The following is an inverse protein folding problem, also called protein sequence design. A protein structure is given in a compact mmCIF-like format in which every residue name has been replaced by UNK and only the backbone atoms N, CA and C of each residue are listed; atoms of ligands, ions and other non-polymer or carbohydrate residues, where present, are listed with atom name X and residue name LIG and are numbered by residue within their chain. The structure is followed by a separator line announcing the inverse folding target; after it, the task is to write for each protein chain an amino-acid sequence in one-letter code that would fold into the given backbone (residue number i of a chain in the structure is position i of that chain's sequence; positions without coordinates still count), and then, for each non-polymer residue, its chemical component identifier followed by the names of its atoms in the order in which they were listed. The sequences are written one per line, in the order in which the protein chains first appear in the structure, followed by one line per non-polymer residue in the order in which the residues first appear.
data_IF_120074654913
#
_entry.id   IF_120074654913
#
_cell.length_a   1.000
_cell.length_b   1.000
_cell.length_c   1.000
_cell.angle_alpha   90.00
_cell.angle_beta   90.00
_cell.angle_gamma   90.00
#
_symmetry.space_group_name_H-M   'P 1'
#
loop_
_entity.id
_entity.type
_entity.pdbx_description
1 polymer ?
#
# COMPACT_ATOMS: atom_id res chain seq x y z
N UNK A 1 -10.17 43.94 57.90
CA UNK A 1 -9.72 44.67 57.29
C UNK A 1 -9.53 43.59 55.63
N UNK A 2 -10.50 44.66 54.71
CA UNK A 2 -10.62 45.28 53.72
C UNK A 2 -9.07 45.17 53.05
N UNK A 3 -9.07 44.40 52.37
CA UNK A 3 -8.75 44.93 50.74
C UNK A 3 -9.41 44.37 49.16
N UNK A 4 -10.08 44.86 48.57
CA UNK A 4 -10.56 44.28 47.24
C UNK A 4 -9.07 44.44 46.07
N UNK A 5 -9.18 43.88 45.27
CA UNK A 5 -8.52 44.44 43.73
C UNK A 5 -9.50 43.46 42.99
N UNK A 6 -9.73 44.57 42.01
CA UNK A 6 -10.63 43.84 40.79
C UNK A 6 -9.63 43.92 39.44
N UNK A 7 -9.07 43.46 38.88
CA UNK A 7 -8.61 43.54 37.20
C UNK A 7 -9.47 42.49 36.33
N UNK A 8 -10.18 42.73 35.16
CA UNK A 8 -10.92 42.13 34.18
C UNK A 8 -10.27 42.45 33.48
N UNK A 9 -9.49 41.57 32.46
CA UNK A 9 -9.39 41.46 31.15
C UNK A 9 -10.17 40.16 29.96
N UNK A 10 -10.65 40.99 29.56
CA UNK A 10 -11.42 40.00 28.10
C UNK A 10 -10.78 40.07 26.79
N UNK A 11 -10.61 39.29 26.44
CA UNK A 11 -9.96 39.51 25.10
C UNK A 11 -10.68 38.31 24.08
N UNK A 12 -11.76 38.87 23.58
CA UNK A 12 -12.26 38.34 22.46
C UNK A 12 -12.26 38.08 21.02
N UNK A 13 -10.97 37.47 20.22
CA UNK A 13 -10.43 36.84 19.42
C UNK A 13 -11.67 36.43 18.87
N UNK A 14 -12.27 37.20 17.85
CA UNK A 14 -12.95 36.86 16.61
C UNK A 14 -12.21 36.13 15.77
N UNK A 15 -11.52 35.60 15.24
CA UNK A 15 -10.90 35.31 14.36
C UNK A 15 -12.85 35.14 12.82
N UNK A 16 -12.27 35.84 11.87
CA UNK A 16 -13.00 36.18 10.50
C UNK A 16 -12.41 35.18 9.95
N UNK A 17 -13.46 33.99 9.57
CA UNK A 17 -13.34 33.22 8.70
C UNK A 17 -13.58 33.57 7.14
N UNK A 18 -12.53 33.94 6.43
CA UNK A 18 -12.55 34.21 5.28
C UNK A 18 -12.64 33.25 4.16
N UNK A 19 -14.24 33.24 3.94
CA UNK A 19 -15.07 32.62 2.89
C UNK A 19 -14.13 32.71 1.62
N UNK A 20 -13.37 31.58 0.86
CA UNK A 20 -12.68 31.51 -0.24
C UNK A 20 -13.64 31.34 -1.14
N UNK A 21 -14.15 32.15 -2.14
CA UNK A 21 -14.91 31.64 -3.85
C UNK A 21 -13.94 31.52 -4.22
N UNK A 22 -14.38 29.48 -4.92
CA UNK A 22 -13.51 29.07 -5.46
C UNK A 22 -14.70 29.61 -7.05
N UNK A 23 -14.01 30.17 -7.93
CA UNK A 23 -14.72 30.71 -9.15
C UNK A 23 -14.65 29.45 -10.14
N UNK A 24 -15.78 28.22 -10.14
CA UNK A 24 -16.01 27.42 -11.22
C UNK A 24 -16.11 27.77 -12.43
N UNK A 25 -14.66 27.86 -13.00
CA UNK A 25 -14.14 27.76 -14.24
C UNK A 25 -14.92 26.78 -15.09
N UNK A 26 -15.90 26.99 -15.79
CA UNK A 26 -16.66 26.23 -17.08
C UNK A 26 -15.35 26.17 -18.16
N UNK A 27 -14.76 25.11 -17.87
CA UNK A 27 -13.69 25.05 -18.93
C UNK A 27 -14.35 23.60 -20.16
N UNK A 28 -14.73 24.27 -21.13
CA UNK A 28 -15.51 23.43 -22.07
C UNK A 28 -14.08 22.49 -22.64
N UNK A 29 -14.12 21.18 -22.71
CA UNK A 29 -13.21 20.36 -23.26
C UNK A 29 -13.08 20.75 -24.71
N UNK A 30 -12.24 20.74 -25.45
CA UNK A 30 -12.01 20.79 -26.83
C UNK A 30 -12.96 19.51 -27.90
N UNK A 31 -13.02 19.57 -28.75
CA UNK A 31 -13.74 18.59 -29.60
C UNK A 31 -12.19 17.27 -29.74
N UNK A 32 -13.16 16.21 -28.96
CA UNK A 32 -12.12 15.04 -29.31
C UNK A 32 -12.35 14.86 -30.75
N UNK A 33 -11.02 14.72 -31.83
CA UNK A 33 -10.63 14.15 -32.54
C UNK A 33 -10.60 12.97 -32.80
N UNK A 34 -11.62 11.80 -33.40
CA UNK A 34 -11.25 10.70 -33.12
C UNK A 34 -10.32 9.91 -34.49
N UNK A 35 -8.90 10.06 -33.72
CA UNK A 35 -7.81 9.30 -34.79
C UNK A 35 -8.13 8.11 -34.56
N UNK A 36 -8.20 7.28 -36.08
CA UNK A 36 -8.51 6.20 -36.37
C UNK A 36 -7.59 5.21 -35.67
N UNK A 37 -7.55 3.67 -35.19
CA UNK A 37 -6.36 3.11 -34.60
C UNK A 37 -5.41 3.00 -36.10
N UNK A 38 -4.09 3.38 -35.68
CA UNK A 38 -3.52 2.97 -36.71
C UNK A 38 -2.93 1.55 -36.36
N UNK A 39 -2.96 0.75 -36.76
CA UNK A 39 -2.51 -0.82 -36.60
C UNK A 39 -0.55 -0.76 -36.98
N UNK A 40 -0.21 -0.72 -36.28
CA UNK A 40 1.39 -0.93 -36.72
C UNK A 40 1.58 -2.71 -37.24
N UNK A 41 2.35 -2.25 -38.47
CA UNK A 41 2.40 -3.60 -38.81
C UNK A 41 4.01 -4.87 -38.37
N UNK A 42 3.73 -5.59 -38.27
CA UNK A 42 5.11 -6.37 -37.55
C UNK A 42 4.82 -6.03 -36.02
N UNK A 43 4.26 -6.61 -35.16
CA UNK A 43 4.09 -7.03 -33.71
C UNK A 43 4.12 -8.62 -33.84
N UNK A 44 5.31 -9.60 -33.70
CA UNK A 44 5.45 -11.01 -33.53
C UNK A 44 3.69 -11.09 -32.33
N UNK A 45 2.61 -11.51 -32.75
CA UNK A 45 1.62 -12.50 -32.17
C UNK A 45 2.37 -13.63 -31.38
N UNK A 46 2.40 -12.75 -30.22
CA UNK A 46 2.60 -14.17 -29.09
C UNK A 46 1.43 -15.16 -28.69
N UNK A 47 2.45 -16.54 -29.34
CA UNK A 47 1.30 -17.82 -29.65
C UNK A 47 0.09 -17.42 -28.14
N UNK A 48 -0.54 -17.37 -28.73
CA UNK A 48 -2.14 -17.14 -27.99
C UNK A 48 -2.35 -18.78 -27.58
N UNK A 49 -1.67 -19.67 -26.78
CA UNK A 49 -2.61 -20.60 -26.42
C UNK A 49 -4.02 -20.24 -25.82
N UNK A 50 -4.89 -20.76 -26.75
CA UNK A 50 -6.40 -20.26 -26.87
C UNK A 50 -6.72 -20.82 -25.50
N UNK A 51 -6.88 -19.85 -24.43
CA UNK A 51 -7.54 -19.97 -23.02
C UNK A 51 -9.12 -19.49 -23.81
N UNK A 52 -10.20 -19.92 -24.18
CA UNK A 52 -11.53 -20.02 -23.64
C UNK A 52 -11.61 -18.83 -22.86
N UNK A 53 -12.71 -18.00 -23.97
CA UNK A 53 -12.77 -16.67 -23.01
C UNK A 53 -14.27 -16.94 -21.83
N UNK A 54 -13.95 -17.47 -20.90
CA UNK A 54 -14.64 -17.85 -19.92
C UNK A 54 -14.33 -16.79 -18.60
N UNK A 55 -15.21 -16.67 -17.98
CA UNK A 55 -15.60 -15.99 -16.80
C UNK A 55 -15.07 -16.63 -15.56
N UNK A 56 -13.82 -17.65 -15.97
CA UNK A 56 -13.01 -18.12 -15.07
C UNK A 56 -11.87 -17.95 -14.17
N UNK A 57 -11.32 -16.90 -14.56
CA UNK A 57 -10.31 -16.42 -13.80
C UNK A 57 -10.49 -15.25 -12.93
N UNK A 58 -11.08 -16.07 -11.61
CA UNK A 58 -11.39 -14.90 -10.47
C UNK A 58 -9.81 -14.90 -9.60
N UNK A 59 -8.78 -14.18 -9.78
CA UNK A 59 -7.74 -14.19 -8.40
C UNK A 59 -8.09 -13.06 -8.02
N UNK A 60 -7.04 -13.03 -6.69
CA UNK A 60 -7.25 -12.00 -5.49
C UNK A 60 -5.68 -12.18 -4.55
N UNK A 61 -4.79 -11.50 -5.32
CA UNK A 61 -3.81 -11.78 -4.35
C UNK A 61 -4.06 -10.74 -3.53
N UNK A 62 -3.59 -10.89 -2.37
CA UNK A 62 -3.93 -9.86 -0.91
C UNK A 62 -2.97 -10.59 0.30
N UNK A 63 -2.50 -9.56 1.20
CA UNK A 63 -1.82 -9.58 2.44
C UNK A 63 -2.87 -10.44 2.95
N UNK A 64 -1.56 -11.52 3.63
CA UNK A 64 -2.22 -12.54 4.68
C UNK A 64 -1.61 -11.71 6.38
N UNK A 65 -0.31 -11.79 6.00
CA UNK A 65 0.07 -11.24 7.14
C UNK A 65 1.17 -10.30 7.10
N UNK A 66 1.36 -9.60 8.07
CA UNK A 66 2.71 -8.82 8.25
C UNK A 66 3.32 -9.40 10.00
N UNK A 67 4.79 -9.92 9.86
CA UNK A 67 4.96 -10.19 10.92
C UNK A 67 6.28 -9.08 11.24
N UNK A 68 6.18 -8.62 12.47
CA UNK A 68 7.31 -7.66 12.60
C UNK A 68 8.22 -8.51 13.70
N UNK A 69 9.50 -8.03 13.58
CA UNK A 69 11.02 -8.70 14.72
C UNK A 69 11.25 -7.70 14.76
N UNK A 70 11.98 -7.60 16.43
CA UNK A 70 12.41 -6.31 16.15
C UNK A 70 13.88 -7.09 17.39
N UNK A 71 15.38 -6.52 17.77
CA UNK A 71 16.24 -7.50 18.78
C UNK A 71 15.82 -6.73 19.67
N UNK A 72 16.60 -7.29 21.29
CA UNK A 72 16.35 -6.73 22.19
C UNK A 72 16.11 -5.57 22.51
N UNK A 73 16.46 -4.73 22.09
CA UNK A 73 17.14 -2.95 22.28
C UNK A 73 15.91 -2.33 21.75
N UNK A 74 15.12 -3.19 20.63
CA UNK A 74 14.32 -2.16 19.53
C UNK A 74 14.81 -1.60 18.69
N UNK A 75 15.98 -1.43 18.90
CA UNK A 75 16.69 -0.72 17.70
C UNK A 75 17.03 -0.96 15.94
N UNK A 76 16.68 -2.45 16.14
CA UNK A 76 16.48 -3.30 14.72
C UNK A 76 15.62 -3.92 14.32
N UNK A 77 14.75 -3.48 13.68
CA UNK A 77 13.65 -4.12 13.06
C UNK A 77 13.73 -5.06 12.19
N UNK A 78 13.04 -6.29 11.41
CA UNK A 78 12.64 -6.87 10.20
C UNK A 78 11.22 -7.48 9.96
N UNK A 79 10.68 -7.44 8.73
CA UNK A 79 9.67 -7.82 8.88
C UNK A 79 9.09 -9.07 7.91
N UNK A 80 8.37 -9.86 8.27
CA UNK A 80 8.23 -10.82 7.35
C UNK A 80 6.68 -10.91 6.90
N UNK A 81 6.75 -10.60 5.34
CA UNK A 81 5.67 -10.29 4.56
C UNK A 81 4.62 -11.56 3.85
N UNK A 82 3.93 -11.56 4.02
CA UNK A 82 2.93 -12.72 3.27
C UNK A 82 1.88 -12.37 2.65
N UNK A 83 2.18 -12.76 1.53
CA UNK A 83 0.69 -12.68 0.33
C UNK A 83 0.05 -14.16 -0.38
N UNK A 84 -0.75 -13.98 -0.32
CA UNK A 84 -1.61 -15.52 -0.53
C UNK A 84 -2.74 -14.78 -1.85
N UNK A 85 -3.17 -15.51 -2.76
CA UNK A 85 -4.02 -15.98 -3.97
C UNK A 85 -5.51 -16.46 -3.01
N UNK A 86 -5.67 -15.38 -2.55
CA UNK A 86 -7.89 -15.44 -1.84
C UNK A 86 -8.43 -15.61 -2.91
N UNK A 87 -8.23 -15.51 -4.31
CA UNK A 87 -9.15 -15.65 -5.81
C UNK A 87 -9.85 -17.48 -5.27
N UNK A 88 -10.47 -17.50 -6.63
CA UNK A 88 -11.31 -18.91 -6.60
C UNK A 88 -10.23 -19.42 -7.74
N UNK A 89 -9.22 -18.65 -8.66
CA UNK A 89 -8.63 -19.11 -9.88
C UNK A 89 -7.14 -19.22 -9.76
N UNK A 90 -6.45 -19.70 -10.56
CA UNK A 90 -4.85 -19.55 -10.13
C UNK A 90 -4.90 -18.82 -10.94
N UNK A 91 -3.51 -17.48 -10.06
CA UNK A 91 -2.62 -16.81 -10.62
C UNK A 91 -1.69 -16.99 -11.92
N UNK A 92 -1.41 -16.37 -12.38
CA UNK A 92 -0.14 -16.78 -13.92
C UNK A 92 -0.13 -15.56 -14.58
N UNK A 93 1.53 -14.90 -13.75
CA UNK A 93 1.46 -13.76 -14.69
C UNK A 93 3.31 -13.81 -15.32
N UNK A 94 3.77 -12.54 -16.12
CA UNK A 94 5.03 -12.73 -16.30
C UNK A 94 5.90 -12.24 -15.24
N UNK A 95 7.17 -12.86 -15.33
CA UNK A 95 8.40 -12.17 -13.96
C UNK A 95 8.32 -10.43 -13.96
N UNK A 96 8.21 -10.08 -12.90
CA UNK A 96 8.17 -8.90 -12.45
C UNK A 96 6.73 -7.64 -12.81
N UNK A 97 5.60 -8.19 -13.16
CA UNK A 97 4.20 -8.21 -13.73
C UNK A 97 3.76 -7.53 -12.49
N UNK A 98 4.07 -7.98 -11.16
CA UNK A 98 3.63 -7.66 -9.97
C UNK A 98 4.91 -8.00 -9.01
N UNK A 99 4.69 -7.19 -8.03
CA UNK A 99 5.66 -6.45 -7.28
C UNK A 99 5.02 -6.15 -5.81
N UNK A 100 5.59 -6.44 -4.94
CA UNK A 100 5.23 -6.12 -3.65
C UNK A 100 6.12 -5.27 -2.81
N UNK A 101 5.77 -3.45 -2.78
CA UNK A 101 6.49 -2.78 -2.13
C UNK A 101 6.44 -3.04 -0.97
N UNK A 102 7.44 -1.98 -0.02
CA UNK A 102 7.17 -2.36 1.53
C UNK A 102 7.71 -0.89 2.08
N UNK A 103 7.39 -0.06 2.96
CA UNK A 103 7.59 1.20 3.83
C UNK A 103 7.67 0.88 5.32
N UNK A 104 8.71 1.29 5.91
CA UNK A 104 8.67 1.92 7.47
C UNK A 104 9.28 3.56 7.49
N UNK A 105 8.22 3.93 7.58
CA UNK A 105 8.38 5.56 7.76
C UNK A 105 8.72 5.97 9.55
N UNK A 106 9.45 6.48 10.17
CA UNK A 106 9.88 6.82 10.95
C UNK A 106 8.81 8.26 11.49
N UNK A 107 8.19 8.20 12.04
CA UNK A 107 7.04 9.31 12.40
C UNK A 107 7.52 10.63 12.96
N UNK A 108 9.03 10.65 13.74
CA UNK A 108 9.18 11.70 13.92
C UNK A 108 10.58 12.34 13.47
N UNK A 109 11.31 11.66 12.21
CA UNK A 109 12.30 12.44 11.44
C UNK A 109 11.70 12.30 9.82
N UNK A 110 10.60 11.60 9.80
CA UNK A 110 9.73 11.37 8.55
C UNK A 110 10.74 10.51 7.11
N UNK A 111 12.20 10.07 7.83
CA UNK A 111 12.66 8.83 7.73
C UNK A 111 11.90 7.34 6.95
N UNK A 112 11.99 7.24 5.20
CA UNK A 112 11.40 6.37 5.09
C UNK A 112 12.60 5.15 4.58
N UNK A 113 12.57 3.99 5.19
CA UNK A 113 13.07 2.80 4.55
C UNK A 113 12.63 1.76 4.11
N UNK A 114 12.93 1.14 3.49
CA UNK A 114 11.78 -0.02 2.65
C UNK A 114 12.44 -1.17 1.83
N UNK A 115 11.88 -1.07 0.51
CA UNK A 115 11.96 -2.06 -0.30
C UNK A 115 11.05 -2.75 -1.56
N UNK A 116 11.61 -3.82 -2.42
CA UNK A 116 10.79 -4.25 -3.26
C UNK A 116 10.86 -5.89 -3.14
N UNK A 117 9.80 -6.30 -3.30
CA UNK A 117 9.92 -8.26 -4.09
C UNK A 117 8.78 -8.66 -5.00
N UNK A 118 9.48 -9.43 -6.14
CA UNK A 118 8.21 -10.30 -6.87
C UNK A 118 7.39 -11.32 -6.40
N UNK A 119 6.63 -10.83 -6.84
CA UNK A 119 5.28 -12.16 -6.51
C UNK A 119 6.06 -13.17 -7.65
N UNK A 120 5.09 -14.27 -7.32
CA UNK A 120 5.74 -15.64 -7.42
C UNK A 120 4.60 -15.43 -8.78
N UNK A 121 4.99 -16.01 -10.13
CA UNK A 121 4.17 -15.83 -11.45
C UNK A 121 3.43 -17.01 -11.66
N UNK A 122 3.22 -18.19 -10.72
CA UNK A 122 1.86 -18.80 -10.85
C UNK A 122 1.70 -19.22 -8.91
N UNK A 123 0.91 -18.96 -8.74
CA UNK A 123 0.16 -19.72 -7.65
C UNK A 123 -1.19 -20.44 -7.82
N UNK A 124 -1.48 -21.10 -7.47
CA UNK A 124 -3.57 -21.96 -6.91
C UNK A 124 -4.06 -21.01 -5.92
N UNK A 125 -5.09 -21.21 -6.72
CA UNK A 125 -6.55 -20.52 -5.17
C UNK A 125 -5.83 -21.07 -3.86
N UNK A 126 -5.91 -20.44 -2.96
CA UNK A 126 -5.39 -19.93 -1.76
C UNK A 126 -4.18 -20.52 -1.53
N UNK A 127 -3.17 -20.61 -2.48
CA UNK A 127 -1.72 -20.65 -2.41
C UNK A 127 -0.60 -19.45 -1.83
N UNK A 128 0.39 -19.73 -1.73
CA UNK A 128 1.37 -18.53 -1.21
C UNK A 128 1.51 -17.84 -2.63
N UNK A 129 1.97 -16.28 -2.93
CA UNK A 129 2.03 -16.23 -3.31
C UNK A 129 3.81 -15.07 -3.64
N UNK A 130 3.94 -14.81 -2.14
CA UNK A 130 5.47 -14.25 -1.50
C UNK A 130 5.46 -14.96 0.23
N UNK A 131 6.09 -14.87 0.42
CA UNK A 131 6.56 -15.57 1.74
C UNK A 131 8.15 -15.08 1.39
N UNK A 132 8.33 -13.41 2.25
CA UNK A 132 9.55 -12.80 2.53
C UNK A 132 10.11 -12.13 3.55
N UNK A 133 11.42 -12.21 4.00
CA UNK A 133 12.23 -11.80 5.08
C UNK A 133 12.44 -10.73 4.47
N UNK A 134 12.84 -9.39 5.62
CA UNK A 134 13.45 -8.05 4.96
C UNK A 134 14.68 -8.88 5.66
N UNK A 135 16.03 -8.18 5.31
CA UNK A 135 17.01 -7.37 6.38
C UNK A 135 16.37 -6.76 7.67
N UNK A 136 17.23 -6.29 8.68
CA UNK A 136 17.12 -5.58 9.56
C UNK A 136 17.21 -4.31 9.42
N UNK A 137 16.19 -3.56 9.15
CA UNK A 137 16.38 -2.09 9.12
C UNK A 137 16.94 -1.37 10.75
N UNK A 138 17.55 0.12 10.60
CA UNK A 138 18.26 -0.10 11.65
C UNK A 138 17.71 1.55 12.00
N UNK A 139 16.52 1.59 13.62
CA UNK A 139 16.42 2.58 14.11
C UNK A 139 14.76 2.96 12.88
N UNK A 140 13.83 2.13 12.19
CA UNK A 140 12.98 2.70 11.57
C UNK A 140 11.93 3.27 12.05
N UNK A 141 12.16 3.16 13.78
CA UNK A 141 10.92 3.62 13.72
C UNK A 141 11.00 4.73 15.38
N UNK A 142 10.42 5.44 15.94
CA UNK A 142 11.01 6.48 16.85
C UNK A 142 10.33 5.36 18.35
N UNK A 143 10.47 5.83 19.45
CA UNK A 143 10.49 5.05 20.60
C UNK A 143 9.58 5.83 21.19
N UNK A 144 9.27 6.96 21.29
CA UNK A 144 8.07 8.12 21.62
C UNK A 144 6.79 7.99 21.39
N UNK A 145 6.61 9.50 21.08
CA UNK A 145 4.94 9.73 20.80
C UNK A 145 4.44 9.11 18.96
N UNK A 146 5.67 9.34 18.32
CA UNK A 146 5.12 9.03 16.86
C UNK A 146 6.29 8.13 16.36
N UNK A 147 5.63 6.65 16.72
CA UNK A 147 6.17 5.99 16.52
C UNK A 147 6.65 5.56 14.94
N UNK A 148 5.54 6.32 14.29
CA UNK A 148 5.81 5.63 12.31
C UNK A 148 4.90 4.56 11.93
N UNK A 149 5.31 4.67 10.91
CA UNK A 149 3.95 3.24 9.77
C UNK A 149 5.13 2.47 9.16
N UNK A 150 3.95 1.39 9.10
CA UNK A 150 4.28 0.34 7.68
C UNK A 150 3.29 0.48 7.05
N UNK A 151 3.85 0.48 5.58
CA UNK A 151 3.12 0.26 4.43
C UNK A 151 3.42 -0.37 3.67
N UNK A 152 2.63 -1.70 2.70
CA UNK A 152 2.88 -2.55 2.32
C UNK A 152 1.74 -2.62 0.94
N UNK A 153 2.41 -2.39 -0.16
CA UNK A 153 1.60 -2.62 -1.42
C UNK A 153 1.88 -3.29 -2.38
N UNK A 154 0.33 -4.10 -3.00
CA UNK A 154 0.95 -4.96 -4.15
C UNK A 154 0.48 -3.78 -5.49
N UNK A 155 1.79 -3.66 -6.05
CA UNK A 155 2.29 -3.03 -7.75
C UNK A 155 2.09 -3.86 -9.01
N UNK A 156 1.14 -3.75 -9.79
CA UNK A 156 1.16 -4.01 -10.97
C UNK A 156 1.73 -3.73 -12.10
N UNK A 157 2.93 -4.06 -12.99
CA UNK A 157 2.89 -3.13 -14.37
C UNK A 157 1.73 -2.59 -15.04
N UNK A 158 1.74 -1.37 -15.42
CA UNK A 158 0.75 -0.73 -16.05
C UNK A 158 -0.19 -1.66 -17.17
N UNK A 159 0.71 -2.66 -18.24
CA UNK A 159 0.58 -3.22 -18.96
C UNK A 159 -0.57 -4.41 -18.66
N UNK A 160 -0.19 -4.79 -17.14
CA UNK A 160 -0.83 -6.14 -17.28
C UNK A 160 -2.68 -6.03 -17.79
N UNK A 161 -3.29 -5.03 -17.75
CA UNK A 161 -4.54 -5.15 -17.11
C UNK A 161 -5.17 -4.94 -18.59
N UNK A 162 -3.96 -4.96 -19.84
CA UNK A 162 -4.07 -4.47 -21.57
C UNK A 162 -3.38 -5.84 -22.25
N UNK A 163 -2.64 -7.03 -21.43
CA UNK A 163 -1.92 -7.71 -21.88
C UNK A 163 -2.74 -9.10 -22.27
N UNK A 164 -4.37 -9.21 -21.89
CA UNK A 164 -5.50 -9.87 -22.10
C UNK A 164 -4.82 -11.06 -21.58
N UNK A 165 -4.52 -11.14 -20.41
CA UNK A 165 -4.64 -12.38 -19.55
C UNK A 165 -4.97 -12.14 -18.39
N UNK A 166 -6.52 -12.38 -18.72
CA UNK A 166 -7.58 -12.26 -17.45
C UNK A 166 -7.04 -12.96 -15.52
N UNK A 167 -5.98 -14.03 -15.66
CA UNK A 167 -5.32 -14.95 -14.58
C UNK A 167 -4.33 -13.94 -13.97
N UNK A 168 -3.95 -12.76 -14.35
CA UNK A 168 -3.47 -11.66 -13.61
C UNK A 168 -4.31 -10.30 -13.06
N UNK A 169 -5.21 -10.54 -13.74
CA UNK A 169 -6.05 -8.92 -13.28
C UNK A 169 -6.46 -9.50 -11.88
N UNK A 170 -6.12 -8.73 -11.16
CA UNK A 170 -6.61 -8.88 -9.89
C UNK A 170 -7.98 -7.92 -9.43
N UNK A 171 -8.83 -9.02 -8.98
CA UNK A 171 -10.39 -8.36 -9.29
C UNK A 171 -10.53 -7.42 -7.79
N UNK A 172 -9.40 -7.39 -6.76
CA UNK A 172 -10.03 -6.89 -5.32
C UNK A 172 -8.85 -6.16 -5.05
N UNK A 173 -8.89 -4.84 -5.99
CA UNK A 173 -7.38 -3.58 -5.68
C UNK A 173 -7.72 -3.31 -4.10
N UNK A 174 -8.91 -2.82 -3.28
CA UNK A 174 -9.00 -2.24 -2.21
C UNK A 174 -8.21 -3.30 -1.43
N UNK A 175 -7.73 -4.29 -1.02
CA UNK A 175 -7.62 -4.84 -0.54
C UNK A 175 -5.29 -5.43 -0.75
N UNK A 176 -4.99 -4.31 -1.70
CA UNK A 176 -4.09 -4.47 -2.35
C UNK A 176 -2.95 -3.72 -1.45
N UNK A 177 -3.40 -2.89 -0.49
CA UNK A 177 -2.30 -2.29 0.35
C UNK A 177 -2.56 -2.29 1.88
N UNK A 178 -1.80 -2.60 2.83
CA UNK A 178 -2.20 -2.61 4.03
C UNK A 178 -1.45 -1.72 5.08
N UNK A 179 -1.63 -0.85 5.81
CA UNK A 179 -1.04 0.03 6.91
C UNK A 179 -0.84 -0.04 8.13
N UNK A 180 0.18 -0.89 8.52
CA UNK A 180 0.09 -0.69 10.19
C UNK A 180 0.70 0.52 10.98
N UNK A 181 -0.78 1.17 11.77
CA UNK A 181 -0.70 2.63 12.31
C UNK A 181 0.20 2.97 13.59
N UNK A 182 0.32 4.04 13.52
CA UNK A 182 1.13 4.52 14.62
C UNK A 182 1.07 3.78 16.01
N UNK A 183 0.01 3.52 16.27
CA UNK A 183 -0.66 3.11 17.85
C UNK A 183 -0.03 1.32 17.31
N UNK A 184 -0.12 0.84 16.58
CA UNK A 184 -0.13 -0.38 16.28
C UNK A 184 1.18 -0.78 15.89
N UNK A 185 2.48 0.13 15.71
CA UNK A 185 4.11 -0.01 15.81
C UNK A 185 3.93 0.28 17.52
N UNK A 186 3.75 1.64 18.04
CA UNK A 186 3.94 1.94 19.32
C UNK A 186 3.83 0.81 20.08
N UNK A 187 2.82 -0.26 19.99
CA UNK A 187 2.18 -1.46 20.80
C UNK A 187 2.91 -2.22 21.00
N UNK A 188 3.42 -2.66 19.31
CA UNK A 188 4.66 -3.56 19.29
C UNK A 188 6.20 -3.26 20.22
N UNK A 189 6.39 -1.96 19.75
CA UNK A 189 7.91 -1.62 20.56
C UNK A 189 7.70 -1.33 21.97
N UNK A 190 6.43 -1.31 22.53
CA UNK A 190 6.12 -1.34 24.20
C UNK A 190 6.23 -2.26 24.59
N UNK A 191 5.73 -3.47 23.79
CA UNK A 191 5.24 -4.89 24.25
C UNK A 191 7.19 -5.42 24.28
N UNK A 192 6.86 -6.42 25.34
CA UNK A 192 7.81 -7.57 25.46
C UNK A 192 8.31 -8.34 24.64
N UNK A 193 7.62 -8.85 23.83
CA UNK A 193 7.61 -9.77 22.40
C UNK A 193 8.45 -9.05 21.84
N UNK A 194 9.76 -9.98 21.14
CA UNK A 194 10.23 -9.74 20.30
C UNK A 194 9.56 -9.74 19.12
N UNK A 195 8.42 -10.61 18.80
CA UNK A 195 7.51 -10.83 17.37
C UNK A 195 6.49 -10.41 17.55
N UNK A 196 5.53 -9.92 16.40
CA UNK A 196 4.17 -9.62 16.30
C UNK A 196 3.59 -9.81 15.19
N UNK A 197 2.91 -10.74 14.99
CA UNK A 197 2.02 -10.91 13.65
C UNK A 197 0.59 -10.19 13.43
N UNK A 198 0.83 -9.48 12.05
CA UNK A 198 -0.70 -8.55 12.34
C UNK A 198 -1.02 -9.34 11.17
N UNK A 199 -2.55 -9.64 11.06
CA UNK A 199 -3.00 -10.43 10.03
C UNK A 199 -4.10 -9.50 9.28
N UNK A 200 -5.00 -9.64 8.26
CA UNK A 200 -5.56 -9.25 7.37
C UNK A 200 -6.40 -10.15 6.69
#
# INVERSE_FOLDING_TARGET
MRMLFVASLVFASVSAAGAAQAQDRVVTPPPVVQVPPQVLPGVPTRPSGGATFGSACRVDPAFRSIVLTKNRSGSRISLRILVVNRGTAAWASAPGQAVVNWQLRNGSSGQVQGGSANLATAAGSGAVMMNYSTPNYTQPFDTFEFSGTVTASIVYDPDIAIDGNRCNDDRNMANNTVTLSSDQIQSFLAGTSLTRTFSF
#
